data_IF_181459733674
#
_entry.id   IF_181459733674
#
_cell.length_a   1.000
_cell.length_b   1.000
_cell.length_c   1.000
_cell.angle_alpha   90.00
_cell.angle_beta   90.00
_cell.angle_gamma   90.00
#
_symmetry.space_group_name_H-M   'P 1'
#
loop_
_entity.id
_entity.type
_entity.pdbx_description
1 polymer ?
#
# COMPACT_ATOMS: atom_id res chain seq x y z
N UNK A 1 6.39 -69.07 20.07
CA UNK A 1 7.10 -68.13 18.64
C UNK A 1 6.24 -67.10 18.92
N UNK A 2 6.72 -65.89 19.70
CA UNK A 2 6.09 -64.21 19.70
C UNK A 2 6.84 -63.90 18.57
N UNK A 3 6.57 -63.09 17.55
CA UNK A 3 6.92 -62.00 16.78
C UNK A 3 6.71 -60.64 17.44
N UNK A 4 7.59 -59.75 17.50
CA UNK A 4 7.57 -58.27 18.64
C UNK A 4 7.28 -57.48 17.57
N UNK A 5 6.42 -56.29 17.57
CA UNK A 5 6.14 -55.43 16.44
C UNK A 5 7.19 -54.38 16.60
N UNK A 6 7.74 -53.96 15.36
CA UNK A 6 8.78 -52.82 15.28
C UNK A 6 7.72 -51.31 15.45
N UNK A 7 7.97 -50.68 16.36
CA UNK A 7 7.31 -49.12 16.43
C UNK A 7 8.04 -48.37 15.87
N UNK A 8 7.79 -47.62 14.68
CA UNK A 8 8.74 -46.95 14.02
C UNK A 8 8.57 -45.57 14.17
N UNK A 9 9.42 -44.96 15.05
CA UNK A 9 9.12 -43.40 15.58
C UNK A 9 9.61 -42.75 14.28
N UNK A 10 8.94 -41.87 13.45
CA UNK A 10 9.45 -40.47 12.81
C UNK A 10 9.46 -39.05 13.98
N UNK A 11 11.21 -38.54 13.55
CA UNK A 11 11.22 -37.51 14.66
C UNK A 11 11.28 -36.28 13.45
N UNK A 12 10.07 -36.09 14.16
CA UNK A 12 10.38 -34.56 12.67
C UNK A 12 11.46 -33.29 12.96
N UNK A 13 12.17 -32.92 12.32
CA UNK A 13 13.74 -31.98 12.90
C UNK A 13 12.69 -30.83 12.90
N UNK A 14 12.52 -30.00 14.13
CA UNK A 14 12.16 -28.64 13.90
C UNK A 14 13.09 -28.15 13.35
N UNK A 15 14.10 -27.51 12.28
CA UNK A 15 14.84 -26.61 11.71
C UNK A 15 14.66 -25.48 12.85
N UNK A 16 14.88 -24.68 13.82
CA UNK A 16 14.44 -23.55 14.56
C UNK A 16 16.34 -22.97 13.65
N UNK A 17 15.70 -22.28 12.08
CA UNK A 17 17.33 -21.48 11.79
C UNK A 17 16.84 -19.59 12.93
N UNK A 18 17.84 -19.81 13.97
CA UNK A 18 18.22 -18.97 14.74
C UNK A 18 18.91 -17.77 13.48
N UNK A 19 18.17 -17.30 12.62
CA UNK A 19 19.06 -16.01 12.45
C UNK A 19 19.72 -15.22 13.82
N UNK A 20 21.41 -15.31 13.72
CA UNK A 20 21.60 -14.18 14.64
C UNK A 20 21.08 -13.14 14.64
N UNK A 21 20.24 -12.42 15.58
CA UNK A 21 19.97 -11.17 15.56
C UNK A 21 21.20 -10.18 15.88
N UNK A 22 21.40 -9.22 15.14
CA UNK A 22 22.63 -8.66 15.29
C UNK A 22 22.25 -7.29 15.38
N UNK A 23 22.84 -6.14 16.22
CA UNK A 23 22.43 -4.64 16.41
C UNK A 23 22.60 -3.92 15.09
N UNK A 24 21.91 -3.53 14.41
CA UNK A 24 22.01 -2.56 13.55
C UNK A 24 22.21 -0.92 13.76
N UNK A 25 22.92 -0.46 13.70
CA UNK A 25 23.27 1.09 13.64
C UNK A 25 23.25 1.49 12.55
N UNK A 26 22.90 2.66 12.50
CA UNK A 26 22.65 3.67 11.07
C UNK A 26 22.78 4.76 11.53
N UNK A 27 23.55 6.09 10.31
CA UNK A 27 23.55 7.40 11.11
C UNK A 27 22.09 7.95 9.78
N UNK A 28 21.52 8.31 10.51
CA UNK A 28 20.84 8.95 10.02
C UNK A 28 20.81 10.63 9.25
N UNK A 29 21.93 10.77 9.62
CA UNK A 29 21.92 12.75 9.04
C UNK A 29 22.20 13.65 10.08
N UNK A 30 22.70 14.50 9.36
CA UNK A 30 22.67 16.01 10.56
C UNK A 30 21.07 16.00 10.79
N UNK A 31 20.81 16.77 11.60
CA UNK A 31 19.43 17.60 12.36
C UNK A 31 18.68 18.30 11.08
N UNK A 32 18.93 18.83 10.31
CA UNK A 32 18.59 19.67 9.14
C UNK A 32 17.46 18.48 8.31
N UNK A 33 18.40 17.74 7.64
CA UNK A 33 18.04 16.58 6.68
C UNK A 33 17.44 15.68 7.36
N UNK A 34 17.48 15.43 8.71
CA UNK A 34 16.71 14.05 9.26
C UNK A 34 15.15 15.21 9.88
N UNK A 35 14.92 16.66 10.15
CA UNK A 35 14.08 17.25 10.59
C UNK A 35 12.91 17.40 8.85
N UNK A 36 13.89 16.96 7.77
CA UNK A 36 12.93 17.68 6.40
C UNK A 36 12.31 16.06 5.95
N UNK A 37 13.56 14.85 6.01
CA UNK A 37 13.08 13.83 5.80
C UNK A 37 11.37 13.20 6.39
N UNK A 38 11.83 13.56 7.57
CA UNK A 38 10.18 12.89 9.00
C UNK A 38 9.32 13.86 8.88
N UNK A 39 9.42 14.95 8.37
CA UNK A 39 8.85 16.07 8.17
C UNK A 39 8.03 17.01 9.39
N UNK A 40 9.58 16.82 10.36
CA UNK A 40 9.34 17.26 12.03
C UNK A 40 9.23 19.29 11.58
N UNK A 41 8.26 19.55 12.64
CA UNK A 41 7.40 19.58 13.23
C UNK A 41 6.44 18.81 12.35
N UNK A 42 5.93 17.70 12.24
CA UNK A 42 4.84 16.84 11.99
C UNK A 42 3.17 16.98 11.77
N UNK A 43 2.82 17.77 13.51
CA UNK A 43 1.79 17.96 13.69
C UNK A 43 1.37 18.86 14.94
N UNK A 44 2.14 19.59 14.72
CA UNK A 44 2.40 21.11 15.61
C UNK A 44 2.16 22.75 14.77
N UNK A 45 1.20 23.36 15.54
CA UNK A 45 1.42 24.78 15.61
C UNK A 45 1.41 25.65 16.38
N UNK A 46 1.05 26.86 17.26
CA UNK A 46 1.24 27.07 18.38
C UNK A 46 1.46 26.60 19.62
N UNK A 47 0.59 25.02 19.01
CA UNK A 47 0.42 23.95 19.65
C UNK A 47 0.77 22.64 19.35
N UNK A 48 1.53 21.84 19.63
CA UNK A 48 1.41 20.47 19.27
C UNK A 48 0.38 19.42 19.44
N UNK A 49 0.00 18.85 18.93
CA UNK A 49 -1.16 17.60 19.17
C UNK A 49 0.19 16.59 19.93
N UNK A 50 1.19 16.11 19.46
CA UNK A 50 2.00 15.38 20.06
C UNK A 50 3.56 15.91 19.99
N UNK A 51 3.66 16.65 21.28
CA UNK A 51 5.03 17.07 21.58
C UNK A 51 5.95 16.38 21.60
N UNK A 52 6.46 15.46 20.61
CA UNK A 52 7.42 14.65 20.47
C UNK A 52 8.71 15.75 20.34
N UNK A 53 10.24 15.05 20.22
CA UNK A 53 11.40 15.72 19.63
C UNK A 53 11.69 14.80 18.84
N UNK A 54 12.38 15.65 17.96
CA UNK A 54 12.82 14.79 16.35
C UNK A 54 12.90 13.26 16.96
N UNK A 55 13.85 13.06 18.00
CA UNK A 55 14.28 11.83 18.24
C UNK A 55 12.73 10.65 18.51
N UNK A 56 11.83 11.59 18.83
CA UNK A 56 10.90 10.85 19.24
C UNK A 56 10.04 10.61 18.26
N UNK A 57 9.97 11.57 17.04
CA UNK A 57 9.31 11.38 15.69
C UNK A 57 9.99 10.26 14.79
N UNK A 58 11.24 10.04 14.70
CA UNK A 58 11.80 9.01 14.32
C UNK A 58 11.72 7.75 14.75
N UNK A 59 12.13 7.41 15.94
CA UNK A 59 11.83 5.97 16.84
C UNK A 59 10.52 6.06 16.37
N UNK A 60 9.60 6.50 16.60
CA UNK A 60 8.11 5.75 16.41
C UNK A 60 7.98 5.71 15.05
N UNK A 61 8.27 6.04 13.59
CA UNK A 61 8.46 5.74 12.62
C UNK A 61 9.52 4.32 12.22
N UNK A 62 10.56 4.34 13.04
CA UNK A 62 11.20 3.00 12.49
C UNK A 62 10.76 2.12 13.94
N UNK A 63 9.93 2.59 14.74
CA UNK A 63 9.46 1.18 15.56
C UNK A 63 8.37 0.87 14.73
N UNK A 64 7.15 1.46 14.14
CA UNK A 64 6.51 1.05 13.00
C UNK A 64 6.86 0.09 11.86
N UNK A 65 8.51 0.28 11.32
CA UNK A 65 8.23 -0.49 10.38
C UNK A 65 8.89 -1.75 10.44
N UNK A 66 10.04 -1.65 11.41
CA UNK A 66 10.50 -2.80 12.58
C UNK A 66 9.48 -4.07 12.81
N UNK A 67 7.71 -3.76 13.12
CA UNK A 67 6.82 -3.88 13.51
C UNK A 67 6.26 -4.89 12.34
N UNK A 68 6.18 -4.19 11.33
CA UNK A 68 5.64 -4.32 9.85
C UNK A 68 6.12 -5.28 9.44
N UNK A 69 7.73 -5.48 9.62
CA UNK A 69 8.57 -6.53 9.20
C UNK A 69 8.67 -7.95 9.76
N UNK A 70 7.67 -7.73 11.06
CA UNK A 70 7.70 -8.40 11.75
C UNK A 70 8.59 -9.19 13.02
N UNK A 71 9.28 -7.93 13.32
CA UNK A 71 11.17 -8.23 13.87
C UNK A 71 10.09 -7.71 15.41
N UNK A 72 9.08 -8.75 15.93
CA UNK A 72 8.39 -8.12 17.56
C UNK A 72 9.27 -7.90 18.62
N UNK A 73 10.52 -8.51 18.83
CA UNK A 73 11.63 -8.38 19.88
C UNK A 73 12.32 -6.95 19.16
N UNK A 74 12.10 -6.31 18.29
CA UNK A 74 13.36 -5.39 18.10
C UNK A 74 13.08 -4.35 19.00
N UNK A 75 13.93 -3.29 18.89
CA UNK A 75 13.61 -2.18 19.79
C UNK A 75 14.71 -1.06 18.96
N UNK A 76 14.04 -0.19 18.73
CA UNK A 76 14.46 1.19 18.07
C UNK A 76 14.97 2.25 19.03
N UNK A 77 16.20 2.57 19.28
CA UNK A 77 16.53 3.81 20.02
C UNK A 77 17.19 5.04 19.30
N UNK A 78 16.85 6.24 18.94
CA UNK A 78 17.34 7.28 18.44
C UNK A 78 18.05 8.18 19.53
N UNK A 79 19.16 8.74 18.86
CA UNK A 79 20.01 9.35 19.95
C UNK A 79 20.64 10.62 18.86
N UNK A 80 20.90 12.04 19.59
CA UNK A 80 21.90 12.88 18.97
C UNK A 80 23.12 13.22 19.45
N UNK A 81 23.96 13.12 18.64
CA UNK A 81 25.31 13.76 19.13
C UNK A 81 25.86 14.47 18.12
N UNK A 82 26.52 15.76 18.71
CA UNK A 82 27.03 16.42 17.99
C UNK A 82 26.66 16.54 16.56
N UNK A 83 25.44 17.64 16.63
CA UNK A 83 24.11 18.10 15.17
C UNK A 83 24.20 16.43 14.31
N UNK A 84 24.10 15.72 14.92
CA UNK A 84 24.30 13.92 13.97
C UNK A 84 23.14 13.40 14.62
N UNK A 85 22.24 12.56 14.54
CA UNK A 85 21.29 11.73 14.61
C UNK A 85 21.26 9.95 14.38
N UNK A 86 21.21 9.55 15.45
CA UNK A 86 21.74 7.70 14.79
C UNK A 86 20.66 7.23 15.08
N UNK A 87 20.15 5.79 14.98
CA UNK A 87 19.63 5.15 14.95
C UNK A 87 20.06 4.06 15.55
N UNK A 88 19.93 3.40 16.69
CA UNK A 88 20.54 2.03 16.92
C UNK A 88 19.13 1.04 17.07
N UNK A 89 18.83 -0.12 16.21
CA UNK A 89 17.89 -0.94 16.09
C UNK A 89 18.36 -2.19 16.62
N UNK A 90 17.75 -3.20 17.96
CA UNK A 90 18.35 -3.97 18.49
C UNK A 90 17.30 -5.46 17.77
N UNK A 91 17.86 -6.70 17.52
CA UNK A 91 16.52 -7.36 17.36
C UNK A 91 16.70 -7.77 15.55
N UNK A 92 17.07 -7.44 15.01
CA UNK A 92 17.13 -7.34 13.64
C UNK A 92 18.06 -8.12 12.90
N UNK A 93 18.12 -8.33 11.50
CA UNK A 93 19.74 -8.88 10.73
C UNK A 93 20.44 -7.63 11.02
N UNK A 94 21.74 -7.71 10.83
CA UNK A 94 23.19 -6.95 10.67
C UNK A 94 22.78 -5.64 9.58
N UNK A 95 22.34 -6.12 7.90
CA UNK A 95 21.70 -5.59 7.52
C UNK A 95 20.60 -4.69 7.20
N UNK A 96 19.27 -5.20 8.28
CA UNK A 96 18.18 -3.90 7.94
C UNK A 96 18.75 -2.61 8.11
N UNK A 97 19.78 -1.83 8.25
CA UNK A 97 20.10 -0.63 7.85
C UNK A 97 20.37 -0.07 6.57
N UNK A 98 20.47 -1.30 5.49
CA UNK A 98 20.42 -0.92 4.11
C UNK A 98 18.93 -0.39 3.53
N UNK A 99 18.03 -0.96 3.77
CA UNK A 99 16.53 -0.75 2.97
C UNK A 99 16.26 0.45 3.71
N UNK A 100 16.57 1.21 4.60
CA UNK A 100 16.37 2.30 5.58
C UNK A 100 17.42 3.48 5.02
N UNK A 101 18.47 3.39 5.08
CA UNK A 101 19.69 3.94 3.97
C UNK A 101 18.83 4.36 2.87
N UNK A 102 18.46 3.50 1.80
CA UNK A 102 18.06 3.55 0.54
C UNK A 102 17.05 4.42 0.57
N UNK A 103 15.85 4.04 1.68
CA UNK A 103 14.98 5.22 1.75
C UNK A 103 15.17 6.81 1.71
N UNK A 104 15.96 6.66 2.62
CA UNK A 104 16.22 8.33 2.94
C UNK A 104 16.91 8.46 2.10
N UNK A 105 18.25 8.33 1.53
CA UNK A 105 18.36 8.63 0.22
C UNK A 105 17.50 8.85 -1.01
N UNK A 106 16.78 7.77 -0.92
CA UNK A 106 15.51 8.48 -2.21
C UNK A 106 14.98 9.51 -1.81
N UNK A 107 14.82 10.12 -0.24
CA UNK A 107 14.38 10.84 0.41
C UNK A 107 14.89 12.37 0.23
N UNK A 108 15.71 12.21 -0.10
CA UNK A 108 16.65 13.48 -0.09
C UNK A 108 16.50 14.17 -1.84
N UNK A 109 16.42 13.18 -3.02
CA UNK A 109 15.69 13.14 -4.18
C UNK A 109 14.43 13.85 -4.05
N UNK A 110 13.04 13.44 -3.38
CA UNK A 110 12.04 13.61 -2.97
C UNK A 110 12.42 15.25 -2.61
N UNK A 111 12.74 15.68 -1.31
CA UNK A 111 13.14 17.10 -1.18
C UNK A 111 13.48 18.24 -2.01
N UNK A 112 14.51 17.62 -3.02
CA UNK A 112 15.23 18.21 -3.74
C UNK A 112 14.41 18.69 -5.23
N UNK A 113 13.49 17.97 -5.37
CA UNK A 113 12.04 17.40 -5.83
C UNK A 113 10.70 18.86 -5.24
N UNK A 114 10.45 18.49 -4.16
CA UNK A 114 9.54 19.62 -3.10
C UNK A 114 10.32 21.08 -3.23
N UNK A 115 11.65 21.13 -2.91
CA UNK A 115 12.18 22.18 -3.03
C UNK A 115 11.93 23.37 -4.23
N UNK A 116 12.59 22.43 -5.52
CA UNK A 116 12.09 22.87 -6.75
C UNK A 116 10.59 23.63 -6.92
N UNK A 117 9.47 22.55 -6.87
CA UNK A 117 8.26 23.17 -7.22
C UNK A 117 7.64 24.09 -6.08
N UNK A 118 8.16 24.14 -5.06
CA UNK A 118 7.96 25.32 -4.16
C UNK A 118 8.68 26.63 -4.55
N UNK A 119 9.99 26.68 -5.64
CA UNK A 119 10.87 27.92 -6.21
C UNK A 119 9.86 28.08 -7.57
N UNK A 120 9.19 27.06 -7.99
CA UNK A 120 8.35 27.49 -9.13
C UNK A 120 7.10 28.00 -9.11
N UNK A 121 6.54 28.17 -7.61
CA UNK A 121 5.45 28.97 -6.94
C UNK A 121 4.12 27.28 -7.03
N UNK A 122 4.56 26.56 -7.46
CA UNK A 122 3.51 25.04 -7.44
C UNK A 122 3.51 24.29 -5.97
N UNK A 123 3.96 24.96 -5.06
CA UNK A 123 3.49 24.17 -3.55
C UNK A 123 2.69 24.99 -3.37
N UNK A 124 1.66 24.34 -2.78
CA UNK A 124 0.41 24.51 -1.84
C UNK A 124 0.82 24.80 -0.63
N UNK A 125 0.63 25.77 0.53
CA UNK A 125 0.95 26.17 1.58
C UNK A 125 0.46 24.80 2.82
N UNK A 126 -0.32 24.54 2.11
CA UNK A 126 -0.95 22.81 3.32
C UNK A 126 0.15 22.10 3.07
N UNK A 127 0.88 21.81 2.14
CA UNK A 127 1.38 20.71 1.65
C UNK A 127 2.67 20.48 2.59
N UNK A 128 2.94 19.17 2.79
CA UNK A 128 4.40 18.69 3.43
C UNK A 128 4.28 17.34 2.87
N UNK A 129 5.93 17.74 2.67
CA UNK A 129 7.01 16.63 1.91
C UNK A 129 6.48 15.25 2.91
N UNK A 130 6.55 13.94 2.66
CA UNK A 130 5.62 12.78 3.24
C UNK A 130 6.68 11.87 2.71
N UNK A 131 7.48 11.49 3.15
CA UNK A 131 8.12 9.73 2.45
C UNK A 131 7.03 8.59 3.30
N UNK A 132 7.20 7.61 2.48
CA UNK A 132 6.46 6.39 2.99
C UNK A 132 7.16 5.57 4.68
N UNK A 133 6.83 6.68 5.58
CA UNK A 133 7.99 6.09 6.85
C UNK A 133 6.59 5.16 7.48
N UNK A 134 7.76 4.39 8.15
CA UNK A 134 7.05 3.34 8.96
C UNK A 134 6.51 2.09 8.13
N UNK A 135 6.65 1.64 6.49
CA UNK A 135 6.73 0.98 5.92
C UNK A 135 7.55 -0.58 6.62
N UNK A 136 7.08 -1.48 6.48
CA UNK A 136 7.86 -3.09 6.05
C UNK A 136 8.77 -2.43 5.21
N UNK A 137 10.31 -2.71 5.81
CA UNK A 137 11.52 -2.35 5.04
C UNK A 137 11.99 -3.63 4.00
N UNK A 138 12.42 -4.53 5.05
CA UNK A 138 13.16 -5.73 4.60
C UNK A 138 11.81 -6.91 4.07
N UNK A 139 10.94 -7.27 4.56
CA UNK A 139 10.32 -8.35 4.65
C UNK A 139 8.72 -7.98 4.32
N UNK A 140 9.03 -7.46 3.31
CA UNK A 140 7.96 -6.92 1.85
C UNK A 140 7.08 -8.20 1.43
N UNK A 141 6.15 -8.06 1.00
CA UNK A 141 5.60 -8.97 0.53
C UNK A 141 5.04 -8.57 -1.43
N UNK A 142 4.37 -7.70 -0.94
CA UNK A 142 4.01 -6.38 -2.76
C UNK A 142 4.46 -5.14 -2.49
N UNK A 143 4.32 -4.40 -3.12
CA UNK A 143 4.36 -2.60 -3.69
C UNK A 143 3.06 -2.31 -4.66
N UNK A 144 2.94 -0.79 -3.39
CA UNK A 144 1.47 -0.54 -3.56
C UNK A 144 2.08 0.80 -4.16
N UNK A 145 1.89 1.12 -5.78
CA UNK A 145 1.89 2.40 -6.51
C UNK A 145 0.98 3.03 -5.97
N UNK A 146 0.63 4.10 -5.40
CA UNK A 146 -0.54 5.31 -5.08
C UNK A 146 -0.57 6.62 -5.46
N UNK A 147 -1.01 7.60 -5.72
CA UNK A 147 -1.05 8.97 -6.31
C UNK A 147 -0.23 9.73 -4.98
N UNK A 148 -1.22 9.81 -3.73
CA UNK A 148 -0.14 10.39 -2.87
C UNK A 148 -1.33 10.59 -1.36
N UNK A 149 -0.24 10.35 -0.39
CA UNK A 149 -0.91 10.33 0.98
C UNK A 149 -1.95 11.38 1.83
N UNK A 150 -2.65 11.26 2.06
CA UNK A 150 -3.55 11.93 2.99
C UNK A 150 -3.02 12.90 3.74
N UNK A 151 -3.05 13.91 4.36
CA UNK A 151 -2.51 15.18 5.56
C UNK A 151 -2.99 14.43 6.75
N UNK A 152 -3.54 13.82 6.97
CA UNK A 152 -3.90 13.06 8.13
C UNK A 152 -3.25 12.02 8.68
N UNK A 153 -3.04 11.53 7.77
CA UNK A 153 -2.12 10.25 8.07
C UNK A 153 -0.46 10.63 8.71
N UNK A 154 -0.11 12.22 8.15
CA UNK A 154 1.00 12.46 8.85
C UNK A 154 0.68 13.13 10.09
N UNK A 155 -0.34 14.26 10.08
CA UNK A 155 -0.57 15.23 11.24
C UNK A 155 -1.33 14.37 12.33
N UNK A 156 -2.01 14.08 11.83
CA UNK A 156 -3.22 13.09 13.04
C UNK A 156 -2.77 11.79 13.68
N UNK A 157 -3.03 10.77 12.60
CA UNK A 157 -2.19 9.42 12.51
C UNK A 157 -0.72 9.59 12.95
N UNK A 158 0.26 10.08 12.44
CA UNK A 158 1.76 9.66 12.10
C UNK A 158 1.91 8.42 12.05
N UNK A 159 0.86 7.98 10.84
CA UNK A 159 0.81 6.43 10.46
C UNK A 159 0.63 6.50 9.25
N UNK A 160 1.65 6.18 8.51
CA UNK A 160 1.52 6.13 6.68
C UNK A 160 0.20 5.05 6.40
N UNK A 161 0.34 3.89 7.33
CA UNK A 161 -1.02 3.21 6.78
C UNK A 161 -2.24 2.90 7.90
N UNK A 162 -2.56 4.40 8.28
CA UNK A 162 -3.71 5.02 8.97
C UNK A 162 -4.26 6.12 7.95
N UNK A 163 -5.34 5.11 7.34
CA UNK A 163 -5.86 6.08 6.00
C UNK A 163 -7.27 5.35 5.62
N UNK A 164 -8.30 5.76 5.35
CA UNK A 164 -9.57 5.20 4.94
C UNK A 164 -8.71 4.45 3.15
N UNK A 165 -8.31 4.84 2.86
CA UNK A 165 -7.73 4.31 1.63
C UNK A 165 -6.80 2.70 1.92
N UNK A 166 -6.10 2.79 3.00
CA UNK A 166 -5.14 1.61 3.21
C UNK A 166 -6.08 1.04 4.00
N UNK A 167 -6.84 1.31 4.84
CA UNK A 167 -8.01 0.56 6.10
C UNK A 167 -8.45 -0.35 4.91
N UNK A 168 -9.40 0.34 3.88
CA UNK A 168 -9.93 -0.47 2.95
C UNK A 168 -9.38 -1.59 2.58
N UNK A 169 -7.85 -1.31 1.83
CA UNK A 169 -7.12 -2.58 0.83
C UNK A 169 -7.08 -3.68 1.76
N UNK A 170 -6.59 -3.10 3.41
CA UNK A 170 -5.93 -4.18 4.33
C UNK A 170 -7.06 -5.25 4.40
N UNK A 171 -8.36 -4.25 4.58
CA UNK A 171 -9.62 -5.32 5.02
C UNK A 171 -9.75 -6.70 3.87
N UNK A 172 -9.60 -6.05 2.42
CA UNK A 172 -9.61 -6.66 1.26
C UNK A 172 -8.72 -7.48 1.16
N UNK A 173 -7.41 -7.54 1.43
CA UNK A 173 -6.32 -8.32 1.61
C UNK A 173 -6.76 -9.55 2.74
N UNK A 174 -7.70 -8.76 3.94
CA UNK A 174 -7.57 -9.64 4.75
C UNK A 174 -9.26 -10.89 4.34
N UNK A 175 -10.36 -10.46 3.29
CA UNK A 175 -11.26 -11.15 2.56
C UNK A 175 -10.59 -12.12 1.85
N UNK A 176 -9.03 -11.85 1.17
CA UNK A 176 -8.11 -13.05 0.41
C UNK A 176 -7.67 -13.86 1.56
N UNK A 177 -7.42 -14.01 2.66
CA UNK A 177 -6.48 -14.72 3.37
C UNK A 177 -5.10 -14.24 4.03
N UNK A 178 -5.02 -12.89 3.88
CA UNK A 178 -4.00 -12.52 4.79
C UNK A 178 -4.62 -12.33 6.29
N UNK A 179 -3.67 -12.90 7.20
CA UNK A 179 -3.71 -12.24 8.65
C UNK A 179 -3.93 -10.94 8.77
N UNK A 180 -4.64 -10.18 9.56
CA UNK A 180 -4.88 -8.26 9.80
C UNK A 180 -3.20 -7.94 10.09
N UNK A 181 -2.59 -8.83 10.82
CA UNK A 181 -1.25 -8.37 11.27
C UNK A 181 -0.23 -8.66 10.44
N UNK A 182 -0.37 -8.96 8.79
CA UNK A 182 0.57 -9.37 7.89
C UNK A 182 0.13 -8.28 7.08
N UNK A 183 -0.91 -7.92 6.77
CA UNK A 183 -1.87 -6.91 6.12
C UNK A 183 -0.44 -5.69 5.65
N UNK A 184 0.34 -5.17 6.47
CA UNK A 184 0.79 -3.75 6.64
C UNK A 184 2.44 -4.72 5.23
N UNK A 185 2.75 -6.18 5.47
CA UNK A 185 3.74 -6.29 4.96
C UNK A 185 3.56 -6.30 3.42
N UNK A 186 2.27 -6.40 2.71
CA UNK A 186 1.86 -6.25 1.73
C UNK A 186 1.30 -5.07 0.68
N UNK A 187 1.31 -4.33 2.26
CA UNK A 187 1.06 -2.38 1.36
C UNK A 187 2.35 -1.54 1.30
N UNK A 188 3.42 -1.59 1.26
CA UNK A 188 4.27 -1.09 1.05
C UNK A 188 4.15 0.27 0.06
N UNK A 189 4.05 0.87 0.23
CA UNK A 189 3.91 2.27 -1.00
C UNK A 189 4.76 2.83 -1.44
N UNK A 190 4.33 3.31 -2.19
CA UNK A 190 5.44 4.29 -3.38
C UNK A 190 4.02 5.56 -3.49
N UNK A 191 4.50 6.84 -3.62
CA UNK A 191 3.23 7.33 -3.99
C UNK A 191 4.34 8.66 -5.35
N UNK A 192 3.45 8.47 -6.40
CA UNK A 192 4.32 9.40 -7.38
C UNK A 192 4.28 11.05 -6.88
N UNK A 193 3.22 11.36 -5.67
CA UNK A 193 3.63 12.69 -5.39
C UNK A 193 3.85 12.59 -3.90
N UNK A 194 4.84 13.00 -3.17
CA UNK A 194 5.35 12.12 -1.97
C UNK A 194 4.68 13.61 -1.80
N UNK A 195 3.39 13.66 -1.24
CA UNK A 195 3.10 14.97 -0.81
C UNK A 195 1.68 14.73 0.20
N UNK A 196 2.04 14.74 1.43
CA UNK A 196 0.93 14.88 2.12
C UNK A 196 0.14 15.72 2.08
N UNK A 197 -1.05 15.63 1.44
CA UNK A 197 -1.94 16.71 1.14
C UNK A 197 -3.92 16.51 1.45
N UNK A 198 -4.38 17.56 1.08
CA UNK A 198 -5.66 17.17 1.82
C UNK A 198 -6.44 16.06 1.00
N UNK A 199 -7.22 15.36 1.63
CA UNK A 199 -7.81 13.85 0.46
C UNK A 199 -8.86 14.60 -0.69
N UNK A 200 -8.85 15.54 -1.08
CA UNK A 200 -9.60 15.82 -2.23
C UNK A 200 -8.52 16.76 -3.25
N UNK A 201 -7.23 16.51 -2.92
CA UNK A 201 -6.38 17.28 -3.28
C UNK A 201 -5.77 16.54 -4.96
N UNK A 202 -6.01 15.78 -4.92
CA UNK A 202 -5.81 15.27 -6.16
C UNK A 202 -5.62 15.81 -7.54
N UNK A 203 -6.55 16.43 -7.90
CA UNK A 203 -6.87 17.31 -9.24
C UNK A 203 -5.29 18.53 -9.00
N UNK A 204 -5.13 19.03 -8.02
CA UNK A 204 -4.33 20.20 -7.52
C UNK A 204 -2.74 19.58 -7.84
N UNK A 205 -2.77 18.12 -7.30
CA UNK A 205 -1.26 17.48 -7.84
C UNK A 205 -1.19 17.50 -9.55
N UNK A 206 -1.97 17.36 -10.17
CA UNK A 206 -1.89 16.99 -11.83
C UNK A 206 -0.65 18.23 -12.26
N UNK A 207 -0.06 17.36 -13.01
CA UNK A 207 1.58 18.27 -13.41
C UNK A 207 2.65 18.18 -12.52
N UNK A 208 2.20 17.87 -10.80
CA UNK A 208 3.63 17.93 -10.13
C UNK A 208 4.30 16.83 -10.24
N UNK A 209 4.34 15.65 -11.11
CA UNK A 209 4.89 14.76 -10.72
C UNK A 209 6.07 14.16 -11.39
N UNK A 210 6.69 14.96 -12.42
CA UNK A 210 7.65 14.93 -12.70
C UNK A 210 8.80 15.60 -12.11
N UNK A 211 8.70 16.42 -11.02
CA UNK A 211 9.10 17.14 -9.89
C UNK A 211 10.53 16.25 -9.22
N UNK A 212 9.66 14.81 -8.86
CA UNK A 212 9.42 13.91 -8.10
C UNK A 212 10.21 12.34 -8.77
N UNK A 213 10.74 12.58 -10.50
CA UNK A 213 10.81 11.31 -10.96
C UNK A 213 12.25 10.57 -10.69
N UNK A 214 13.22 11.57 -10.10
CA UNK A 214 14.45 10.26 -9.83
C UNK A 214 13.90 9.79 -8.52
N UNK A 215 12.99 10.10 -7.25
CA UNK A 215 12.42 9.61 -6.26
C UNK A 215 11.53 8.56 -6.92
N UNK A 216 10.95 9.17 -7.71
CA UNK A 216 10.10 7.37 -8.06
C UNK A 216 10.79 6.11 -8.48
N UNK A 217 11.81 6.22 -9.34
CA UNK A 217 11.77 5.51 -9.94
C UNK A 217 12.94 4.63 -9.11
N UNK A 218 13.72 5.79 -8.41
CA UNK A 218 14.52 5.23 -7.40
C UNK A 218 13.92 4.35 -6.37
N UNK A 219 12.97 4.70 -5.74
CA UNK A 219 11.98 3.79 -5.10
C UNK A 219 11.41 2.41 -5.94
N UNK A 220 10.70 2.37 -7.08
CA UNK A 220 10.13 1.40 -7.70
C UNK A 220 11.47 0.67 -7.90
N UNK A 221 13.12 1.28 -8.16
CA UNK A 221 13.96 -0.23 -8.18
C UNK A 221 14.04 -0.88 -6.91
N UNK A 222 14.51 0.22 -5.59
CA UNK A 222 14.83 -0.14 -4.46
C UNK A 222 13.49 -0.91 -3.72
N UNK A 223 12.17 -0.99 -3.67
CA UNK A 223 11.40 -1.32 -3.44
C UNK A 223 10.51 -2.74 -3.74
N UNK A 224 10.76 -2.84 -5.13
CA UNK A 224 10.26 -3.95 -6.17
C UNK A 224 11.12 -5.30 -6.23
N UNK A 225 11.36 -5.48 -5.29
CA UNK A 225 12.74 -6.63 -5.22
C UNK A 225 12.73 -6.80 -3.54
N UNK A 226 13.18 -8.12 -3.49
CA UNK A 226 13.48 -9.01 -1.83
C UNK A 226 14.81 -8.61 -1.51
N UNK A 227 14.87 -9.10 0.03
CA UNK A 227 16.67 -9.05 -0.04
C UNK A 227 17.17 -9.75 -0.66
N UNK A 228 16.69 -11.04 -1.40
CA UNK A 228 17.04 -12.49 -2.29
C UNK A 228 17.53 -11.56 -4.39
N UNK A 229 16.55 -10.16 -4.33
CA UNK A 229 16.90 -9.53 -5.35
C UNK A 229 15.69 -10.20 -6.37
N UNK A 230 14.95 -11.21 -5.31
CA UNK A 230 13.74 -11.57 -6.26
C UNK A 230 12.36 -10.85 -6.41
N UNK A 231 11.92 -9.84 -7.53
CA UNK A 231 10.58 -9.45 -7.32
C UNK A 231 9.42 -9.45 -6.91
N UNK A 232 9.02 -8.40 -6.51
CA UNK A 232 7.88 -8.27 -6.13
C UNK A 232 6.81 -8.05 -6.48
N UNK A 233 5.58 -8.00 -6.40
CA UNK A 233 4.28 -7.77 -7.56
C UNK A 233 3.96 -6.17 -7.13
N UNK A 234 3.37 -5.61 -7.55
CA UNK A 234 3.70 -4.46 -7.52
C UNK A 234 1.62 -4.49 -8.03
N UNK A 235 0.97 -3.19 -7.62
CA UNK A 235 -0.34 -2.83 -7.60
C UNK A 235 -0.40 -1.33 -8.16
N UNK A 236 -0.87 -0.75 -9.34
CA UNK A 236 -1.13 0.27 -9.47
C UNK A 236 -2.46 0.65 -9.54
N UNK A 237 -2.43 1.83 -8.46
CA UNK A 237 -3.70 2.29 -7.96
C UNK A 237 -4.34 3.56 -8.81
N UNK A 238 -5.35 3.67 -9.76
CA UNK A 238 -5.98 4.30 -10.32
C UNK A 238 -5.36 5.04 -11.37
N UNK A 239 -6.33 6.44 -12.11
CA UNK A 239 -5.43 6.41 -13.58
C UNK A 239 -4.56 7.71 -13.46
N UNK A 240 -4.18 8.70 -12.28
CA UNK A 240 -2.73 9.15 -12.62
C UNK A 240 -1.71 8.39 -12.10
N UNK A 241 -1.39 7.00 -11.62
CA UNK A 241 -0.59 6.50 -11.22
C UNK A 241 -0.52 5.15 -12.40
N UNK A 242 -1.75 4.83 -12.72
CA UNK A 242 -1.37 4.21 -14.19
C UNK A 242 -1.00 4.84 -15.56
N UNK A 243 -1.08 6.36 -15.60
CA UNK A 243 -0.57 6.76 -16.62
C UNK A 243 0.65 7.03 -16.28
N UNK A 244 1.61 7.53 -15.10
CA UNK A 244 2.52 7.66 -14.63
C UNK A 244 3.46 6.00 -15.28
N UNK A 245 2.95 5.07 -15.00
CA UNK A 245 3.72 3.29 -15.41
C UNK A 245 4.35 3.26 -16.68
N UNK A 246 2.55 4.35 -17.15
CA UNK A 246 3.25 4.32 -18.96
C UNK A 246 4.27 5.72 -19.28
N UNK A 247 4.29 6.32 -18.91
CA UNK A 247 5.34 7.29 -19.38
C UNK A 247 6.77 6.92 -18.50
N UNK A 248 6.90 6.29 -17.77
CA UNK A 248 8.44 5.93 -16.96
C UNK A 248 8.82 4.98 -17.70
N UNK A 249 7.72 3.79 -17.96
CA UNK A 249 8.44 2.14 -18.18
C UNK A 249 7.67 2.04 -19.69
N UNK A 250 6.57 2.78 -20.49
CA UNK A 250 6.07 2.16 -21.79
C UNK A 250 4.67 1.34 -21.44
N UNK A 251 4.48 0.97 -20.43
CA UNK A 251 3.49 -0.24 -20.30
C UNK A 251 1.93 0.64 -19.81
N UNK A 252 1.45 0.15 -20.57
CA UNK A 252 -0.12 0.27 -20.34
C UNK A 252 -0.76 -0.72 -19.18
N UNK A 253 -1.47 -0.57 -18.54
CA UNK A 253 -2.32 -1.16 -17.34
C UNK A 253 -3.51 -0.71 -17.14
N UNK A 254 -4.73 -1.60 -17.89
CA UNK A 254 -6.36 -0.88 -17.50
C UNK A 254 -6.36 -1.43 -15.71
N UNK A 255 -8.02 -0.85 -15.47
CA UNK A 255 -8.36 -2.15 -14.42
C UNK A 255 -8.37 -3.76 -14.51
N UNK A 256 -7.62 -4.48 -13.99
CA UNK A 256 -7.18 -5.62 -13.65
C UNK A 256 -6.71 -5.96 -15.49
N UNK A 257 -5.98 -5.48 -16.17
CA UNK A 257 -4.53 -5.33 -16.61
C UNK A 257 -3.71 -5.54 -16.27
N UNK A 258 -2.68 -6.58 -16.76
CA UNK A 258 -1.81 -7.23 -16.51
C UNK A 258 -0.21 -6.38 -17.45
N UNK A 259 0.96 -5.85 -17.01
CA UNK A 259 1.50 -5.40 -17.49
C UNK A 259 3.06 -5.89 -16.86
N UNK A 260 4.30 -5.74 -17.35
CA UNK A 260 5.67 -6.12 -16.37
C UNK A 260 6.54 -4.73 -16.52
N UNK A 261 7.41 -3.95 -16.15
CA UNK A 261 8.31 -2.89 -15.96
C UNK A 261 9.60 -3.62 -15.70
N UNK A 262 10.37 -2.83 -16.14
CA UNK A 262 12.06 -3.46 -16.02
C UNK A 262 12.66 -2.21 -15.02
N UNK A 263 12.71 -1.74 -13.66
CA UNK A 263 13.12 -0.76 -12.85
C UNK A 263 14.84 -0.93 -13.34
N UNK A 264 15.20 -1.81 -13.34
CA UNK A 264 17.32 -2.26 -13.20
C UNK A 264 17.01 -3.21 -14.07
N UNK A 265 18.15 -3.93 -14.88
CA UNK A 265 18.40 -4.83 -15.47
C UNK A 265 18.22 -6.10 -14.84
N UNK A 266 17.78 -6.59 -15.72
CA UNK A 266 17.57 -8.27 -15.09
C UNK A 266 16.18 -8.68 -14.21
N UNK A 267 15.99 -7.06 -13.55
CA UNK A 267 14.93 -7.15 -12.71
C UNK A 267 13.27 -6.63 -13.67
N UNK A 268 12.18 -8.41 -13.35
CA UNK A 268 11.37 -8.09 -13.97
C UNK A 268 9.89 -7.87 -13.10
N UNK A 269 9.54 -6.59 -13.01
CA UNK A 269 8.30 -6.63 -11.70
C UNK A 269 7.10 -6.93 -12.48
N UNK A 270 6.08 -7.86 -11.84
CA UNK A 270 4.88 -7.91 -12.42
C UNK A 270 4.16 -6.62 -12.30
N UNK A 271 3.04 -5.84 -12.96
CA UNK A 271 2.12 -4.93 -12.55
C UNK A 271 0.86 -5.17 -13.21
N UNK A 272 -0.37 -4.76 -11.93
CA UNK A 272 -1.46 -5.33 -12.00
C UNK A 272 -1.66 -3.99 -11.92
N UNK A 273 -2.70 -3.23 -12.81
CA UNK A 273 -4.13 -1.87 -12.76
C UNK A 273 -4.69 -2.61 -11.78
N UNK A 274 -5.27 -1.54 -11.02
CA UNK A 274 -6.54 -1.55 -10.25
C UNK A 274 -7.60 -0.26 -10.24
N UNK A 275 -8.52 -0.18 -9.93
CA UNK A 275 -9.21 1.01 -9.33
C UNK A 275 -7.97 1.56 -7.95
N UNK A 276 -8.47 3.18 -7.94
CA UNK A 276 -7.91 3.64 -6.63
C UNK A 276 -9.16 3.30 -5.13
N UNK A 277 -8.28 3.02 -4.35
CA UNK A 277 -9.26 2.06 -3.48
C UNK A 277 -10.37 2.89 -2.44
N UNK A 278 -10.26 4.13 -2.90
CA UNK A 278 -11.00 5.08 -2.46
C UNK A 278 -12.41 5.11 -3.46
N UNK A 279 -12.02 4.76 -4.95
CA UNK A 279 -12.85 5.06 -5.83
C UNK A 279 -14.23 4.30 -5.62
N UNK A 280 -14.83 3.18 -5.08
CA UNK A 280 -15.70 2.55 -4.88
C UNK A 280 -16.75 3.48 -4.04
N UNK A 281 -16.33 4.53 -3.38
CA UNK A 281 -17.07 5.59 -2.50
C UNK A 281 -17.79 6.42 -3.40
N UNK A 282 -17.33 6.88 -4.86
CA UNK A 282 -17.23 7.60 -5.65
C UNK A 282 -18.64 6.73 -6.27
N UNK A 283 -17.99 5.81 -6.93
CA UNK A 283 -18.85 4.93 -7.57
C UNK A 283 -20.12 4.27 -7.42
N UNK A 284 -20.35 3.85 -6.35
CA UNK A 284 -21.70 3.88 -5.08
C UNK A 284 -22.04 5.15 -4.58
N UNK A 285 -21.78 6.30 -4.98
CA UNK A 285 -22.84 7.45 -4.58
C UNK A 285 -23.93 7.76 -5.59
N UNK A 286 -25.36 7.18 -4.75
CA UNK A 286 -26.08 7.95 -5.67
C UNK A 286 -26.27 9.23 -6.52
N UNK A 287 -25.80 9.93 -5.54
CA UNK A 287 -26.00 11.29 -6.02
C UNK A 287 -25.08 11.75 -7.33
N UNK A 288 -24.14 10.66 -7.78
CA UNK A 288 -23.45 10.59 -9.32
C UNK A 288 -24.24 9.68 -10.33
N UNK A 289 -25.60 9.62 -10.27
CA UNK A 289 -26.78 8.75 -10.65
C UNK A 289 -27.96 9.07 -10.87
N UNK A 290 -28.27 10.64 -10.55
CA UNK A 290 -29.63 10.98 -10.49
C UNK A 290 -30.02 11.12 -9.16
N UNK A 291 -29.32 10.72 -7.89
CA UNK A 291 -29.98 10.03 -7.02
C UNK A 291 -30.66 8.13 -7.43
N UNK A 292 -30.39 7.90 -8.21
CA UNK A 292 -30.97 6.37 -8.56
C UNK A 292 -29.83 5.19 -7.81
N UNK A 293 -30.09 5.02 -6.41
CA UNK A 293 -29.52 3.97 -5.61
C UNK A 293 -29.24 2.77 -6.66
N UNK A 294 -29.80 2.04 -7.20
CA UNK A 294 -29.74 0.78 -8.08
C UNK A 294 -28.45 0.75 -8.85
N UNK A 295 -28.64 2.24 -9.49
CA UNK A 295 -27.48 2.21 -10.64
C UNK A 295 -25.95 2.47 -9.67
N UNK A 296 -26.16 3.34 -8.79
CA UNK A 296 -25.33 3.34 -8.01
C UNK A 296 -24.55 2.03 -7.14
N UNK A 297 -25.58 1.33 -6.32
CA UNK A 297 -25.41 -0.42 -6.52
C UNK A 297 -25.02 -0.78 -7.28
N UNK A 298 -25.21 -0.86 -8.56
CA UNK A 298 -24.71 -1.61 -9.74
C UNK A 298 -23.13 -1.52 -9.80
N UNK A 299 -23.05 -0.10 -10.16
CA UNK A 299 -21.56 0.35 -10.34
C UNK A 299 -20.85 0.20 -9.11
N UNK A 300 -21.16 0.38 -7.53
CA UNK A 300 -20.26 -0.35 -6.70
C UNK A 300 -19.90 -1.40 -6.75
N UNK A 301 -20.87 -2.70 -6.99
CA UNK A 301 -20.69 -3.91 -6.65
C UNK A 301 -19.31 -4.44 -7.97
N UNK A 302 -19.64 -3.67 -8.77
CA UNK A 302 -18.21 -3.83 -9.89
C UNK A 302 -17.45 -3.67 -9.33
N UNK A 303 -17.06 -2.59 -8.89
CA UNK A 303 -15.76 -1.95 -8.76
C UNK A 303 -15.15 -3.31 -7.39
N UNK A 304 -16.24 -3.36 -6.65
CA UNK A 304 -16.12 -4.24 -5.33
C UNK A 304 -15.42 -5.59 -5.84
N UNK A 305 -16.02 -5.97 -7.16
CA UNK A 305 -15.35 -7.50 -7.83
C UNK A 305 -14.46 -7.48 -8.31
N UNK A 306 -14.12 -5.84 -8.50
CA UNK A 306 -12.65 -5.48 -9.52
C UNK A 306 -11.49 -5.92 -8.07
N UNK A 307 -11.82 -4.41 -7.26
CA UNK A 307 -10.92 -4.86 -5.96
C UNK A 307 -10.71 -5.88 -5.37
N UNK A 308 -11.55 -6.76 -5.21
CA UNK A 308 -11.58 -8.30 -4.26
C UNK A 308 -10.83 -8.73 -4.93
N UNK A 309 -10.50 -8.82 -6.54
CA UNK A 309 -9.75 -9.15 -7.49
C UNK A 309 -8.43 -9.01 -7.44
N UNK A 310 -8.18 -7.93 -7.85
CA UNK A 310 -6.93 -7.18 -7.48
C UNK A 310 -6.28 -7.42 -6.44
N UNK A 311 -6.52 -7.47 -4.81
CA UNK A 311 -6.04 -7.61 -3.61
C UNK A 311 -5.83 -9.10 -3.44
N UNK A 312 -6.95 -10.15 -3.73
CA UNK A 312 -6.21 -11.41 -4.10
C UNK A 312 -5.30 -11.58 -5.36
N UNK A 313 -4.66 -10.80 -6.02
CA UNK A 313 -4.12 -10.86 -6.97
C UNK A 313 -2.38 -10.90 -5.82
N UNK A 314 -2.52 -9.34 -5.60
CA UNK A 314 -1.20 -8.81 -4.45
C UNK A 314 -0.77 -9.86 -3.42
N UNK A 315 -1.90 -10.66 -2.58
CA UNK A 315 -2.23 -11.46 -1.71
C UNK A 315 -0.95 -12.55 -1.93
N UNK A 316 -1.64 -13.44 -3.17
CA UNK A 316 -1.20 -14.52 -3.98
C UNK A 316 0.28 -14.65 -4.28
N UNK A 317 0.22 -13.55 -4.83
CA UNK A 317 1.39 -12.84 -5.97
C UNK A 317 2.97 -12.98 -4.69
N UNK A 318 2.37 -12.00 -4.00
CA UNK A 318 2.99 -11.73 -2.65
C UNK A 318 3.28 -12.77 -1.64
N UNK A 319 2.46 -13.24 -1.46
CA UNK A 319 2.75 -15.17 -0.30
C UNK A 319 3.57 -15.99 -1.17
N UNK A 320 3.73 -16.05 -2.77
CA UNK A 320 4.09 -16.73 -3.16
C UNK A 320 4.87 -16.25 -4.68
N UNK A 321 6.60 -15.19 -4.34
CA UNK A 321 7.04 -14.62 -5.33
C UNK A 321 7.12 -16.13 -6.13
N UNK A 322 7.43 -15.20 -7.99
CA UNK A 322 7.36 -16.31 -9.03
C UNK A 322 6.55 -16.79 -9.39
N UNK A 323 4.94 -16.54 -8.78
CA UNK A 323 3.92 -17.20 -9.36
C UNK A 323 3.61 -16.43 -10.77
N UNK A 324 2.45 -17.58 -11.65
CA UNK A 324 2.44 -16.86 -12.85
C UNK A 324 1.30 -15.75 -12.17
N UNK A 325 1.89 -14.58 -12.63
CA UNK A 325 0.73 -13.57 -12.78
C UNK A 325 -0.79 -13.50 -13.16
N UNK A 326 -0.65 -14.20 -14.71
CA UNK A 326 -2.07 -13.98 -15.27
C UNK A 326 -2.59 -15.03 -15.68
N UNK A 327 -2.35 -16.38 -14.84
CA UNK A 327 -2.98 -17.53 -14.70
C UNK A 327 -3.69 -17.08 -12.87
N UNK A 328 -2.86 -16.43 -11.68
CA UNK A 328 -3.12 -15.70 -10.68
C UNK A 328 -4.54 -14.67 -11.09
N UNK A 329 -4.27 -13.65 -11.73
CA UNK A 329 -5.53 -12.49 -12.11
C UNK A 329 -6.56 -13.63 -12.71
N UNK A 330 -6.56 -14.67 -13.36
CA UNK A 330 -7.81 -15.01 -13.91
C UNK A 330 -8.13 -16.07 -12.89
N UNK A 331 -7.14 -16.64 -11.96
CA UNK A 331 -8.52 -17.45 -10.94
C UNK A 331 -9.19 -16.47 -9.86
N UNK A 332 -8.22 -15.40 -9.48
CA UNK A 332 -8.64 -14.06 -8.88
C UNK A 332 -10.30 -13.90 -8.84
N UNK A 333 -10.26 -13.59 -10.41
CA UNK A 333 -11.29 -13.04 -11.34
C UNK A 333 -12.64 -13.76 -11.12
N UNK A 334 -11.60 -14.81 -11.86
CA UNK A 334 -13.32 -16.22 -11.54
C UNK A 334 -13.91 -16.45 -10.25
N UNK A 335 -12.83 -16.38 -8.93
CA UNK A 335 -12.87 -16.29 -7.50
C UNK A 335 -14.07 -15.17 -7.03
N UNK A 336 -13.98 -14.51 -7.35
CA UNK A 336 -14.64 -13.06 -6.71
C UNK A 336 -15.79 -12.31 -7.65
N UNK A 337 -15.57 -12.78 -8.98
CA UNK A 337 -16.65 -11.90 -10.31
C UNK A 337 -18.11 -13.09 -10.93
N UNK A 338 -17.31 -14.31 -10.13
CA UNK A 338 -18.12 -15.61 -10.43
C UNK A 338 -18.74 -16.52 -9.68
N UNK A 339 -17.54 -16.98 -8.56
CA UNK A 339 -17.83 -18.70 -8.12
C UNK A 339 -18.38 -17.49 -6.69
N UNK A 340 -17.64 -16.70 -6.05
CA UNK A 340 -18.05 -15.74 -4.83
C UNK A 340 -18.70 -14.11 -4.94
N UNK A 341 -19.79 -14.34 -5.89
CA UNK A 341 -19.84 -12.87 -6.26
C UNK A 341 -20.74 -12.62 -5.39
N UNK A 342 -21.88 -13.50 -4.48
CA UNK A 342 -23.01 -12.96 -3.70
C UNK A 342 -21.84 -12.84 -2.35
N UNK A 343 -20.63 -13.79 -1.91
CA UNK A 343 -19.58 -13.03 -1.09
C UNK A 343 -19.18 -11.26 -1.33
N UNK A 344 -18.76 -11.22 -2.72
CA UNK A 344 -18.69 -9.65 -2.87
C UNK A 344 -19.72 -8.75 -2.95
N UNK A 345 -20.66 -9.21 -2.80
CA UNK A 345 -22.11 -8.63 -2.70
C UNK A 345 -22.31 -8.44 -1.12
N UNK A 346 -21.97 -9.19 -0.08
CA UNK A 346 -22.74 -8.97 1.12
C UNK A 346 -21.25 -7.94 1.54
N UNK A 347 -19.78 -8.21 1.34
CA UNK A 347 -19.15 -7.25 1.53
C UNK A 347 -19.38 -5.49 0.83
N UNK A 348 -19.59 -5.74 -0.30
CA UNK A 348 -20.39 -4.41 -0.93
C UNK A 348 -20.83 -3.85 0.36
N UNK A 349 -22.10 -4.09 0.52
CA UNK A 349 -22.92 -4.15 1.32
C UNK A 349 -22.77 -3.64 2.76
N UNK A 350 -22.28 -4.29 3.56
CA UNK A 350 -21.53 -4.37 4.91
C UNK A 350 -20.39 -3.03 4.96
N UNK A 351 -19.98 -3.56 4.15
CA UNK A 351 -18.74 -1.77 4.00
C UNK A 351 -19.45 -0.75 3.68
N UNK A 352 -20.00 -0.51 2.28
CA UNK A 352 -20.20 0.97 1.55
C UNK A 352 -21.33 1.16 2.28
N UNK A 353 -22.48 0.61 2.33
CA UNK A 353 -23.70 0.68 2.76
C UNK A 353 -24.53 0.64 4.18
N UNK A 354 -23.23 0.25 5.00
CA UNK A 354 -23.05 -0.11 6.41
C UNK A 354 -24.77 -1.10 6.98
N UNK A 355 -24.52 -1.98 6.22
CA UNK A 355 -25.99 -3.20 6.31
C UNK A 355 -25.59 -3.83 7.65
N UNK A 356 -26.13 -4.66 8.17
CA UNK A 356 -25.54 -5.66 8.74
C UNK A 356 -25.52 -6.77 8.28
N UNK A 357 -24.24 -7.98 8.47
CA UNK A 357 -24.26 -9.25 8.08
C UNK A 357 -26.06 -9.63 7.26
N UNK A 358 -26.48 -9.40 7.54
CA UNK A 358 -27.85 -9.85 7.69
C UNK A 358 -28.61 -9.32 6.49
N UNK A 359 -28.49 -8.38 6.61
CA UNK A 359 -29.18 -7.25 6.32
C UNK A 359 -28.39 -7.15 4.86
N UNK A 360 -27.38 -7.29 4.40
CA UNK A 360 -26.48 -7.35 3.00
C UNK A 360 -26.96 -8.25 2.96
N UNK A 361 -26.96 -9.78 3.18
CA UNK A 361 -27.58 -11.51 3.02
C UNK A 361 -28.99 -11.21 2.64
N UNK A 362 -29.45 -10.65 2.66
CA UNK A 362 -31.44 -10.31 2.11
C UNK A 362 -31.08 -9.97 1.13
N UNK A 363 -30.51 -8.98 0.90
CA UNK A 363 -30.53 -7.78 -0.19
C UNK A 363 -29.65 -8.69 -1.09
N UNK A 364 -28.88 -9.11 -0.86
CA UNK A 364 -27.73 -9.98 -1.93
C UNK A 364 -28.60 -11.15 -2.60
N UNK A 365 -29.87 -11.96 -1.97
CA UNK A 365 -30.53 -12.67 -2.38
C UNK A 365 -31.98 -12.22 -3.44
N UNK A 366 -32.47 -10.88 -3.02
CA UNK A 366 -33.06 -10.13 -3.79
C UNK A 366 -32.84 -9.99 -5.59
N UNK A 367 -33.90 -10.20 -5.87
CA UNK A 367 -34.17 -11.06 -7.57
C UNK A 367 -33.27 -9.68 -8.63
N UNK A 368 -33.55 -8.29 -8.40
CA UNK A 368 -32.98 -7.49 -8.71
C UNK A 368 -31.08 -7.22 -8.86
N UNK A 369 -30.30 -7.60 -7.63
CA UNK A 369 -29.14 -7.73 -7.09
C UNK A 369 -28.55 -8.95 -8.14
N UNK A 370 -29.41 -10.07 -7.34
CA UNK A 370 -29.09 -11.78 -8.56
C UNK A 370 -28.61 -11.21 -9.43
N UNK A 371 -28.90 -10.12 -10.43
CA UNK A 371 -29.37 -9.98 -12.30
C UNK A 371 -28.08 -9.36 -11.89
N UNK A 372 -27.81 -7.77 -10.89
CA UNK A 372 -26.84 -7.54 -11.05
C UNK A 372 -25.49 -8.22 -10.61
N UNK A 373 -25.40 -9.06 -9.95
CA UNK A 373 -24.26 -10.38 -9.80
C UNK A 373 -23.84 -11.35 -11.01
N UNK A 374 -24.89 -11.27 -12.28
CA UNK A 374 -24.47 -11.93 -13.00
C UNK A 374 -23.78 -11.33 -14.11
N UNK A 375 -24.03 -9.60 -14.01
CA UNK A 375 -23.39 -8.82 -14.84
C UNK A 375 -21.59 -8.23 -13.69
N UNK A 376 -20.75 -8.56 -13.11
CA UNK A 376 -19.96 -7.76 -12.43
C UNK A 376 -18.89 -7.89 -13.46
N UNK A 377 -18.47 -8.68 -14.46
CA UNK A 377 -17.39 -8.27 -15.81
C UNK A 377 -18.00 -7.19 -17.02
N UNK A 378 -19.24 -6.91 -16.39
CA UNK A 378 -19.69 -6.18 -17.57
C UNK A 378 -18.90 -4.48 -17.10
N UNK A 379 -18.94 -3.95 -18.10
CA UNK A 379 -18.77 -2.63 -17.90
C UNK A 379 -19.76 -1.94 -16.99
N UNK A 380 -19.71 -0.98 -16.07
CA UNK A 380 -20.46 -0.34 -14.68
C UNK A 380 -21.31 0.83 -15.52
N UNK A 381 -22.34 0.96 -14.98
CA UNK A 381 -23.05 1.86 -15.41
C UNK A 381 -22.06 3.39 -15.59
N UNK A 382 -22.48 3.95 -16.43
CA UNK A 382 -21.48 5.65 -16.91
C UNK A 382 -22.59 6.18 -15.43
N UNK A 383 -22.03 7.34 -14.56
CA UNK A 383 -22.19 8.37 -13.87
C UNK A 383 -22.66 9.07 -14.69
N UNK A 384 -23.83 10.24 -13.99
CA UNK A 384 -24.48 11.49 -14.44
C UNK A 384 -23.68 12.35 -14.46
N UNK A 385 -22.70 12.32 -14.02
CA UNK A 385 -21.35 13.51 -13.85
C UNK A 385 -20.30 12.86 -14.19
N UNK A 386 -19.26 13.78 -14.06
CA UNK A 386 -17.79 13.23 -13.99
C UNK A 386 -17.30 12.73 -12.82
N UNK A 387 -16.79 11.57 -12.58
CA UNK A 387 -16.39 11.43 -11.27
C UNK A 387 -15.04 12.02 -11.30
N UNK A 388 -14.02 11.71 -10.05
CA UNK A 388 -12.89 12.49 -9.71
C UNK A 388 -11.87 11.44 -10.19
N UNK A 389 -11.00 12.29 -11.24
CA UNK A 389 -9.43 11.32 -11.75
C UNK A 389 -8.80 10.80 -10.23
N UNK A 390 -9.28 9.46 -9.82
CA UNK A 390 -8.48 8.52 -8.86
C UNK A 390 -7.58 7.72 -9.64
#
# INVERSE_FOLDING_TARGET
MFKPAGLYLALAALSLSATAHADADIKLGDTQRVTRLFAYPNNCNVICFRNWTLEQTVEHYLNQSVQRDGYSAAKVKVTSDNDQLYAHISGVPADYAKPLSALLDAGDLAYNGAYRLNADGKWAYSWYLFLPLGMALENRKSVELLHFPPDYSLTRAQDYLESATTDRWATLLTANGIASEQTPAYQTIIDIAPIAAPSSAGKDLEGVYDYFKDYQTTMVKEVSQNAQGAALPMVAFGAPVRNWIKQQYGVTVNVLGLGQISPSEGLKVPVLGSNHPSYIWYAADPANYDNDQAKADAAGLKVMGQDLSAACWQAAMGSTPGSDAAAQLQRCTQTWQVTQKEKTCELFYTSVRNLTQEQAQAQCTSAPIKTQLQQLKAPAPSPSTALPTL
#
